data_IF_520338111492
#
_entry.id   IF_520338111492
#
_cell.length_a   1.000
_cell.length_b   1.000
_cell.length_c   1.000
_cell.angle_alpha   90.00
_cell.angle_beta   90.00
_cell.angle_gamma   90.00
#
_symmetry.space_group_name_H-M   'P 1'
#
loop_
_entity.id
_entity.type
_entity.pdbx_description
1 polymer ?
#
# COMPACT_ATOMS: atom_id res chain seq x y z
N UNK A 1 12.96 -1.42 19.75
CA UNK A 1 12.43 -1.84 19.10
C UNK A 1 12.35 -0.88 17.39
N UNK A 2 12.50 -1.61 16.43
CA UNK A 2 13.05 -1.23 14.80
C UNK A 2 11.97 -0.21 15.03
N UNK A 3 12.17 1.07 14.68
CA UNK A 3 10.57 2.04 14.24
C UNK A 3 11.21 2.11 12.82
N UNK A 4 10.18 1.57 12.00
CA UNK A 4 10.01 1.52 10.29
C UNK A 4 9.66 3.04 10.24
N UNK A 5 10.56 3.95 10.27
CA UNK A 5 10.46 5.34 9.66
C UNK A 5 9.49 5.86 8.32
N UNK A 6 9.98 5.31 7.28
CA UNK A 6 9.27 5.33 6.22
C UNK A 6 8.49 4.26 5.41
N UNK A 7 7.36 4.51 5.10
CA UNK A 7 6.19 3.69 4.95
C UNK A 7 6.66 3.68 2.72
N UNK A 8 6.91 2.82 2.12
CA UNK A 8 6.79 3.08 0.59
C UNK A 8 5.81 2.27 0.01
N UNK A 9 4.93 2.81 -1.09
CA UNK A 9 4.32 2.11 -2.11
C UNK A 9 4.58 2.00 -3.03
N UNK A 10 4.90 1.02 -4.30
CA UNK A 10 5.09 1.10 -5.91
C UNK A 10 3.99 0.47 -6.29
N UNK A 11 3.57 1.34 -7.37
CA UNK A 11 2.36 0.83 -8.26
C UNK A 11 2.46 1.12 -9.43
N UNK A 12 1.90 0.41 -11.14
CA UNK A 12 1.98 0.85 -12.09
C UNK A 12 0.54 0.28 -12.28
N UNK A 13 -0.43 1.35 -13.23
CA UNK A 13 -1.22 1.73 -13.60
C UNK A 13 -1.24 1.19 -15.24
N UNK A 14 -2.47 0.39 -15.52
CA UNK A 14 -2.29 -0.12 -16.60
C UNK A 14 -4.17 0.44 -17.27
N UNK A 15 -4.10 0.89 -18.47
CA UNK A 15 -5.21 1.79 -19.09
C UNK A 15 -5.63 1.16 -20.26
N UNK A 16 -6.75 1.36 -20.69
CA UNK A 16 -7.14 1.09 -21.92
C UNK A 16 -8.61 1.86 -22.37
N UNK A 17 -8.83 2.11 -23.98
CA UNK A 17 -9.50 2.98 -24.37
C UNK A 17 -9.72 4.55 -23.66
N UNK A 18 -8.61 5.06 -23.18
CA UNK A 18 -8.61 6.19 -23.24
C UNK A 18 -7.43 6.98 -23.84
N UNK A 19 -7.74 8.19 -24.16
CA UNK A 19 -6.84 9.28 -24.88
C UNK A 19 -5.65 9.32 -24.11
N UNK A 20 -4.38 9.37 -25.21
CA UNK A 20 -2.69 9.61 -24.47
C UNK A 20 -2.74 10.75 -23.80
N UNK A 21 -3.02 11.67 -23.76
CA UNK A 21 -2.94 12.96 -22.54
C UNK A 21 -4.19 13.04 -21.51
N UNK A 22 -4.27 11.60 -20.91
CA UNK A 22 -5.08 11.64 -20.13
C UNK A 22 -4.46 11.69 -18.16
N UNK A 23 -5.18 12.18 -17.67
CA UNK A 23 -4.49 12.60 -16.30
C UNK A 23 -4.60 11.36 -15.24
N UNK A 24 -3.65 11.15 -14.50
CA UNK A 24 -3.83 10.56 -13.12
C UNK A 24 -3.19 10.71 -12.07
N UNK A 25 -3.95 10.84 -11.43
CA UNK A 25 -4.03 11.14 -9.99
C UNK A 25 -3.82 9.99 -9.05
N UNK A 26 -2.95 9.90 -8.27
CA UNK A 26 -2.76 8.63 -7.26
C UNK A 26 -3.08 8.98 -5.99
N UNK A 27 -3.89 9.02 -5.11
CA UNK A 27 -3.47 9.12 -3.48
C UNK A 27 -3.44 8.00 -2.59
N UNK A 28 -2.51 7.79 -1.41
CA UNK A 28 -2.66 6.60 -0.58
C UNK A 28 -3.44 7.46 0.67
N UNK A 29 -4.29 6.60 0.75
CA UNK A 29 -5.32 7.41 1.78
C UNK A 29 -5.28 5.95 3.50
N UNK A 30 -5.05 6.63 4.50
CA UNK A 30 -5.34 5.80 5.88
C UNK A 30 -6.94 5.32 5.75
N UNK A 31 -6.77 4.40 7.01
CA UNK A 31 -7.92 4.08 7.27
C UNK A 31 -8.88 4.98 7.26
N UNK A 32 -8.65 6.38 8.10
CA UNK A 32 -9.96 7.33 8.16
C UNK A 32 -10.20 7.88 6.90
N UNK A 33 -9.47 7.80 5.73
CA UNK A 33 -9.46 8.35 4.34
C UNK A 33 -8.57 9.52 4.18
N UNK A 34 -7.72 9.90 5.07
CA UNK A 34 -6.52 11.08 5.09
C UNK A 34 -5.68 10.38 3.81
N UNK A 35 -5.32 11.82 2.84
CA UNK A 35 -4.03 11.37 2.42
C UNK A 35 -2.97 11.57 3.24
N UNK A 36 -2.34 10.52 3.13
CA UNK A 36 -0.48 10.15 3.22
C UNK A 36 0.81 10.46 2.13
N UNK A 37 0.00 10.19 1.18
CA UNK A 37 1.31 10.40 0.11
C UNK A 37 0.43 10.62 -1.01
N UNK A 38 0.81 11.49 -1.88
CA UNK A 38 0.38 11.45 -3.82
C UNK A 38 1.16 11.59 -4.63
N UNK A 39 0.66 11.09 -5.68
CA UNK A 39 1.68 11.73 -6.85
C UNK A 39 0.93 10.96 -8.55
N UNK A 40 1.30 11.29 -9.36
CA UNK A 40 0.78 11.98 -11.02
C UNK A 40 1.56 11.06 -11.54
N UNK A 41 0.60 9.89 -12.54
CA UNK A 41 1.15 9.16 -13.64
C UNK A 41 1.20 7.57 -13.43
N UNK A 42 1.34 6.72 -14.54
CA UNK A 42 1.26 6.04 -14.30
C UNK A 42 2.23 4.57 -14.07
N UNK A 43 3.29 4.92 -13.11
CA UNK A 43 4.09 4.26 -12.35
C UNK A 43 5.31 4.63 -11.71
N UNK A 44 4.81 4.70 -10.51
CA UNK A 44 5.32 5.76 -9.43
C UNK A 44 5.26 4.66 -7.97
N UNK A 45 6.76 5.46 -7.62
CA UNK A 45 6.68 4.97 -6.01
C UNK A 45 6.75 6.36 -5.04
N UNK A 46 5.72 5.90 -4.21
CA UNK A 46 5.09 6.74 -3.29
C UNK A 46 5.83 6.64 -1.78
N UNK A 47 7.08 7.83 -1.11
CA UNK A 47 7.38 7.50 0.35
C UNK A 47 6.77 8.49 0.76
N UNK A 48 6.26 7.71 2.46
CA UNK A 48 5.74 8.40 3.53
C UNK A 48 6.26 8.47 4.84
N UNK A 49 6.07 9.11 5.49
CA UNK A 49 6.21 8.89 7.45
C UNK A 49 5.86 8.40 7.89
N UNK A 50 6.05 7.64 8.84
CA UNK A 50 5.36 6.98 9.97
C UNK A 50 4.72 5.92 9.54
N UNK A 51 4.80 4.91 8.94
CA UNK A 51 3.67 4.08 8.35
C UNK A 51 3.06 3.53 9.36
N UNK A 52 1.78 2.82 9.24
CA UNK A 52 0.94 2.07 10.49
C UNK A 52 1.47 1.07 9.39
N UNK A 53 2.15 -0.16 10.04
CA UNK A 53 2.10 -1.35 9.70
C UNK A 53 1.35 -2.87 9.50
N UNK A 54 1.27 -3.04 8.37
CA UNK A 54 -0.04 -4.38 8.43
C UNK A 54 0.97 -5.63 8.90
N UNK A 55 -0.21 -6.02 9.85
CA UNK A 55 0.54 -6.86 11.01
C UNK A 55 -0.73 -8.59 10.82
N UNK A 56 0.00 -9.56 10.69
CA UNK A 56 -0.98 -10.82 10.96
C UNK A 56 -1.45 -10.57 12.45
N UNK A 57 -2.52 -11.46 12.46
CA UNK A 57 -3.05 -11.63 13.88
C UNK A 57 -2.36 -12.12 14.78
N UNK A 58 -2.66 -11.48 16.31
CA UNK A 58 -1.65 -12.11 17.16
C UNK A 58 -0.07 -11.71 16.72
N UNK A 59 0.64 -11.05 16.13
CA UNK A 59 1.44 -9.89 15.73
C UNK A 59 1.81 -8.68 16.81
N UNK A 60 0.53 -7.89 16.46
CA UNK A 60 0.47 -6.62 17.00
C UNK A 60 -0.80 -6.35 17.62
N UNK A 61 -1.13 -5.29 18.03
CA UNK A 61 -2.27 -5.46 18.82
C UNK A 61 -3.59 -4.40 17.90
N UNK A 62 -3.18 -3.97 16.47
CA UNK A 62 -4.22 -3.74 15.31
C UNK A 62 -3.35 -4.02 14.56
N UNK A 63 -3.61 -5.48 14.37
CA UNK A 63 -3.30 -6.81 13.10
C UNK A 63 -4.27 -6.24 11.64
N UNK A 64 -3.70 -6.49 10.79
CA UNK A 64 -4.69 -5.99 9.48
C UNK A 64 -4.50 -4.79 9.12
N UNK A 65 -3.96 -3.72 9.46
CA UNK A 65 -3.90 -2.53 8.68
C UNK A 65 -4.13 -2.43 7.56
N UNK A 66 -5.15 -1.57 7.13
CA UNK A 66 -5.07 -1.02 5.82
C UNK A 66 -5.54 0.09 5.00
N UNK A 67 -4.33 0.32 4.35
CA UNK A 67 -4.50 2.13 3.34
C UNK A 67 -5.04 1.71 2.34
N UNK A 68 -5.94 2.72 2.05
CA UNK A 68 -6.19 2.47 0.36
C UNK A 68 -5.58 3.39 -0.48
N UNK A 69 -5.49 2.81 -1.88
CA UNK A 69 -4.82 3.30 -2.68
C UNK A 69 -5.62 3.73 -3.99
N UNK A 70 -6.23 4.81 -3.94
CA UNK A 70 -7.27 5.74 -4.34
C UNK A 70 -6.52 6.38 -6.49
N UNK A 71 -6.58 5.44 -7.05
CA UNK A 71 -6.38 6.09 -8.56
C UNK A 71 -7.74 6.46 -9.08
N UNK A 72 -7.34 7.80 -9.44
CA UNK A 72 -8.25 8.74 -10.06
C UNK A 72 -7.60 9.31 -11.70
N UNK A 73 -8.43 8.20 -12.73
CA UNK A 73 -8.16 8.66 -14.03
C UNK A 73 -9.25 9.59 -14.66
N UNK A 74 -8.78 10.40 -15.25
CA UNK A 74 -9.95 11.89 -16.11
C UNK A 74 -8.84 12.45 -17.32
N UNK A 75 -9.37 12.11 -18.50
CA UNK A 75 -10.26 11.94 -19.74
C UNK A 75 -11.00 12.75 -20.27
N UNK A 76 -10.65 14.34 -20.15
CA UNK A 76 -11.40 15.39 -20.38
C UNK A 76 -12.73 15.04 -19.46
N UNK A 77 -14.12 15.22 -19.96
CA UNK A 77 -15.08 14.75 -19.03
C UNK A 77 -15.16 13.83 -18.35
N UNK A 78 -14.77 12.68 -18.60
CA UNK A 78 -14.60 11.20 -18.22
C UNK A 78 -13.92 10.91 -16.81
N UNK A 79 -14.24 10.42 -16.06
CA UNK A 79 -13.58 9.94 -14.86
C UNK A 79 -13.79 8.68 -14.07
N UNK A 80 -12.83 7.71 -13.95
CA UNK A 80 -13.09 6.74 -13.21
C UNK A 80 -11.94 6.57 -11.92
N UNK A 81 -12.37 6.25 -11.10
CA UNK A 81 -12.06 6.02 -10.03
C UNK A 81 -11.48 4.00 -9.24
N UNK A 82 -10.68 4.38 -9.69
CA UNK A 82 -10.18 2.39 -8.85
C UNK A 82 -9.64 2.84 -7.01
N UNK A 83 -10.20 1.65 -6.24
CA UNK A 83 -9.66 1.40 -5.22
C UNK A 83 -8.96 0.84 -4.76
N UNK A 84 -7.99 0.01 -4.25
CA UNK A 84 -7.39 -0.73 -4.04
C UNK A 84 -6.94 -1.13 -2.59
N UNK A 85 -6.97 -1.85 -1.31
CA UNK A 85 -6.81 -1.90 -0.42
C UNK A 85 -5.20 -2.45 -0.45
N UNK A 86 -4.17 -1.72 0.55
CA UNK A 86 -2.51 -2.11 1.04
C UNK A 86 -2.08 -2.35 1.87
N UNK A 87 -1.84 -3.03 2.52
CA UNK A 87 -0.93 -3.55 3.70
C UNK A 87 0.42 -3.28 3.53
N UNK A 88 1.10 -2.49 4.15
CA UNK A 88 2.45 -2.01 4.04
C UNK A 88 3.14 -3.14 5.36
N UNK A 89 4.08 -3.88 4.51
CA UNK A 89 4.88 -4.63 5.44
C UNK A 89 6.13 -5.32 4.73
N UNK A 90 7.53 -5.59 5.41
CA UNK A 90 8.02 -6.34 4.85
C UNK A 90 8.13 -7.68 4.73
N UNK A 91 8.51 -8.60 3.96
CA UNK A 91 8.75 -9.91 4.21
C UNK A 91 10.24 -10.46 3.96
N UNK A 92 10.98 -11.27 4.97
CA UNK A 92 12.63 -11.73 4.68
C UNK A 92 12.29 -13.14 5.32
N UNK A 93 13.07 -14.02 4.94
CA UNK A 93 13.49 -15.07 5.49
C UNK A 93 15.02 -15.51 5.22
N UNK A 94 15.55 -16.32 6.24
CA UNK A 94 16.63 -16.97 6.49
C UNK A 94 16.60 -18.04 6.49
N UNK A 95 17.66 -19.04 6.95
CA UNK A 95 17.78 -20.90 7.83
C UNK A 95 16.94 -20.28 9.06
N UNK A 96 16.34 -19.71 9.99
CA UNK A 96 15.82 -19.23 11.07
C UNK A 96 14.07 -19.23 10.71
N UNK A 97 13.84 -18.97 9.90
CA UNK A 97 12.38 -18.93 9.37
C UNK A 97 12.06 -17.46 8.65
N UNK A 98 10.43 -17.36 8.53
CA UNK A 98 9.77 -15.98 7.89
C UNK A 98 9.88 -14.77 9.17
N UNK A 99 10.06 -13.80 8.27
CA UNK A 99 10.22 -12.40 9.24
C UNK A 99 9.04 -11.79 8.61
N UNK A 100 8.07 -11.08 9.45
CA UNK A 100 7.16 -9.98 8.85
C UNK A 100 7.86 -8.62 9.75
N UNK A 101 8.04 -7.88 9.29
CA UNK A 101 8.72 -6.18 9.66
C UNK A 101 9.61 -6.65 10.99
N UNK A 102 10.37 -7.83 10.43
CA UNK A 102 11.54 -7.91 11.51
C UNK A 102 11.05 -8.92 12.56
N UNK A 103 10.20 -9.21 12.93
CA UNK A 103 9.44 -10.06 13.73
C UNK A 103 8.95 -11.66 13.41
N UNK A 104 9.89 -12.19 13.80
CA UNK A 104 9.70 -13.64 13.33
C UNK A 104 8.45 -14.48 13.44
N UNK A 105 7.43 -14.92 12.43
CA UNK A 105 6.33 -15.13 12.15
C UNK A 105 6.75 -16.48 12.61
N UNK A 106 5.71 -16.77 13.59
CA UNK A 106 5.10 -18.31 13.75
C UNK A 106 3.93 -18.65 13.14
N UNK A 107 3.96 -19.28 11.77
CA UNK A 107 2.47 -20.13 11.19
C UNK A 107 1.69 -20.79 12.12
N UNK A 108 0.69 -20.35 12.31
CA UNK A 108 -0.52 -21.19 12.75
C UNK A 108 -1.31 -21.57 12.28
N UNK A 109 -1.10 -22.80 10.82
CA UNK A 109 -2.59 -23.31 10.15
C UNK A 109 -3.75 -23.74 11.18
N UNK A 110 -4.44 -23.17 11.17
CA UNK A 110 -5.86 -23.73 11.91
C UNK A 110 -6.58 -24.48 10.85
N UNK A 111 -6.47 -25.72 10.88
CA UNK A 111 -6.87 -26.91 9.68
C UNK A 111 -8.50 -26.93 9.94
#
# INVERSE_FOLDING_TARGET
MLIIKNGKVRYSVLRQGCSRDVLIYTDLLDENGSTVASSFGIKKEMCFKRPKLWWPKMMNERPGYLYTLKIHLKDGEVEDFYRLKVGIRSISWNISGIFVNHGLERMKIFG
#
